data_IF_278218532041
#
_entry.id   IF_278218532041
#
_cell.length_a   1.000
_cell.length_b   1.000
_cell.length_c   1.000
_cell.angle_alpha   90.00
_cell.angle_beta   90.00
_cell.angle_gamma   90.00
#
_symmetry.space_group_name_H-M   'P 1'
#
loop_
_entity.id
_entity.type
_entity.pdbx_description
1 polymer ?
#
# COMPACT_ATOMS: atom_id res chain seq x y z
N UNK A 1 -73.73 10.74 -47.72
CA UNK A 1 -73.60 10.17 -45.72
C UNK A 1 -72.52 9.53 -45.43
N UNK A 2 -71.29 10.16 -45.43
CA UNK A 2 -69.98 9.59 -45.16
C UNK A 2 -69.23 9.33 -44.17
N UNK A 3 -69.59 8.20 -43.19
CA UNK A 3 -69.14 8.03 -42.16
C UNK A 3 -67.72 6.95 -42.04
N UNK A 4 -66.92 7.86 -42.47
CA UNK A 4 -65.41 6.98 -41.96
C UNK A 4 -65.32 8.13 -40.72
N UNK A 5 -64.40 8.20 -39.58
CA UNK A 5 -63.68 8.06 -38.82
C UNK A 5 -63.57 7.98 -37.42
N UNK A 6 -64.00 7.09 -36.83
CA UNK A 6 -63.32 6.34 -35.45
C UNK A 6 -62.03 5.95 -34.90
N UNK A 7 -61.96 5.13 -36.08
CA UNK A 7 -60.75 4.06 -36.11
C UNK A 7 -59.47 4.68 -36.16
N UNK A 8 -59.63 5.69 -37.18
CA UNK A 8 -57.71 6.06 -37.20
C UNK A 8 -57.58 6.97 -35.28
N UNK A 9 -58.40 7.26 -35.12
CA UNK A 9 -57.94 8.14 -33.68
C UNK A 9 -57.33 7.01 -32.45
N UNK A 10 -57.78 5.99 -32.83
CA UNK A 10 -57.55 4.45 -32.05
C UNK A 10 -56.25 4.07 -32.10
N UNK A 11 -55.66 3.96 -33.29
CA UNK A 11 -54.55 3.25 -33.94
C UNK A 11 -53.70 4.73 -33.27
N UNK A 12 -53.57 5.76 -33.57
CA UNK A 12 -52.40 7.22 -33.20
C UNK A 12 -52.66 6.98 -31.85
N UNK A 13 -53.50 6.74 -30.44
CA UNK A 13 -53.22 6.35 -29.45
C UNK A 13 -52.50 5.21 -29.01
N UNK A 14 -52.96 4.20 -29.85
CA UNK A 14 -51.89 2.98 -29.65
C UNK A 14 -50.03 3.46 -29.83
N UNK A 15 -50.04 3.84 -31.20
CA UNK A 15 -48.85 4.34 -31.25
C UNK A 15 -48.04 5.35 -30.51
N UNK A 16 -49.18 6.29 -29.97
CA UNK A 16 -48.26 7.30 -29.11
C UNK A 16 -47.96 6.49 -27.56
N UNK A 17 -48.21 5.67 -27.36
CA UNK A 17 -48.14 4.74 -26.09
C UNK A 17 -46.99 3.61 -26.08
N UNK A 18 -46.84 3.55 -27.33
CA UNK A 18 -45.68 2.40 -27.58
C UNK A 18 -44.42 3.13 -27.62
N UNK A 19 -44.07 4.67 -28.27
CA UNK A 19 -43.07 5.40 -27.51
C UNK A 19 -42.53 5.62 -25.93
N UNK A 20 -43.24 5.46 -25.42
CA UNK A 20 -43.32 5.81 -23.78
C UNK A 20 -42.28 4.52 -23.07
N UNK A 21 -41.63 3.41 -23.75
CA UNK A 21 -40.85 2.07 -22.98
C UNK A 21 -39.66 2.36 -22.87
N UNK A 22 -38.83 3.36 -23.75
CA UNK A 22 -37.44 3.80 -23.65
C UNK A 22 -36.91 5.11 -22.64
N UNK A 23 -37.56 4.81 -21.28
CA UNK A 23 -36.83 5.37 -20.26
C UNK A 23 -35.25 5.27 -20.33
N UNK A 24 -34.44 6.17 -20.09
CA UNK A 24 -33.27 6.10 -20.26
C UNK A 24 -33.07 4.64 -18.87
N UNK A 25 -32.52 3.34 -19.07
CA UNK A 25 -32.08 2.34 -18.11
C UNK A 25 -30.86 3.18 -17.36
N UNK A 26 -31.01 3.85 -16.12
CA UNK A 26 -30.44 4.62 -15.40
C UNK A 26 -29.79 3.13 -14.42
N UNK A 27 -28.77 3.04 -14.81
CA UNK A 27 -27.80 1.97 -14.14
C UNK A 27 -27.91 1.64 -12.67
N UNK A 28 -28.51 0.62 -11.97
CA UNK A 28 -28.98 0.88 -10.69
C UNK A 28 -27.88 1.18 -9.96
N UNK A 29 -27.46 2.28 -9.80
CA UNK A 29 -25.99 3.02 -8.39
C UNK A 29 -26.31 2.17 -7.76
N UNK A 30 -25.37 1.29 -7.45
CA UNK A 30 -25.36 0.02 -6.24
C UNK A 30 -24.72 1.13 -5.43
N UNK A 31 -25.36 1.43 -4.37
CA UNK A 31 -25.76 2.47 -3.12
C UNK A 31 -24.89 1.45 -1.98
N UNK A 32 -23.01 1.11 -2.55
CA UNK A 32 -23.09 0.43 -1.68
C UNK A 32 -22.17 1.07 -0.74
N UNK A 33 -22.89 1.77 0.39
CA UNK A 33 -22.27 2.87 1.54
C UNK A 33 -21.63 1.66 2.15
N UNK A 34 -20.65 0.79 1.66
CA UNK A 34 -19.71 0.28 2.71
C UNK A 34 -19.51 1.02 3.74
N UNK A 35 -19.35 1.37 4.81
CA UNK A 35 -18.52 2.42 5.88
C UNK A 35 -17.20 2.34 5.00
N UNK A 36 -16.37 3.71 5.24
CA UNK A 36 -15.10 4.00 4.71
C UNK A 36 -14.13 3.10 4.64
N UNK A 37 -14.21 2.09 5.68
CA UNK A 37 -13.51 1.45 6.26
C UNK A 37 -13.46 -0.29 6.06
N UNK A 38 -14.65 -0.87 5.44
CA UNK A 38 -15.29 -2.15 5.40
C UNK A 38 -14.00 -2.29 4.28
N UNK A 39 -13.24 -3.32 4.12
CA UNK A 39 -12.70 -4.41 2.93
C UNK A 39 -13.76 -4.77 2.20
N UNK A 40 -13.11 -4.28 0.68
CA UNK A 40 -13.63 -4.64 -0.42
C UNK A 40 -12.98 -6.08 -1.37
N UNK A 41 -13.57 -7.09 -1.93
CA UNK A 41 -12.61 -7.74 -2.87
C UNK A 41 -11.66 -7.08 -3.24
N UNK A 42 -11.91 -6.41 -3.76
CA UNK A 42 -10.90 -5.54 -5.18
C UNK A 42 -9.70 -4.82 -4.30
N UNK A 43 -9.72 -4.31 -2.96
CA UNK A 43 -8.88 -4.34 -2.06
C UNK A 43 -7.50 -5.47 -1.76
N UNK A 44 -8.07 -6.46 -1.35
CA UNK A 44 -7.44 -7.42 -1.10
C UNK A 44 -6.99 -7.77 -2.21
N UNK A 45 -7.42 -7.88 -3.41
CA UNK A 45 -6.78 -8.35 -5.07
C UNK A 45 -5.71 -7.16 -4.84
N UNK A 46 -5.92 -6.24 -4.97
CA UNK A 46 -4.97 -4.72 -4.98
C UNK A 46 -3.88 -5.22 -3.80
N UNK A 47 -4.08 -5.54 -3.26
CA UNK A 47 -3.17 -5.64 -2.29
C UNK A 47 -2.57 -6.98 -1.69
N UNK A 48 -3.01 -7.83 -2.62
CA UNK A 48 -2.00 -8.92 -2.95
C UNK A 48 -1.30 -8.86 -3.85
N UNK A 49 -1.80 -8.08 -5.49
CA UNK A 49 -1.04 -8.22 -6.43
C UNK A 49 0.46 -6.60 -6.01
N UNK A 50 0.27 -5.61 -5.51
CA UNK A 50 1.09 -4.98 -4.41
C UNK A 50 1.97 -5.61 -4.01
N UNK A 51 1.53 -6.49 -3.26
CA UNK A 51 2.46 -7.29 -2.28
C UNK A 51 2.98 -8.33 -2.65
N UNK A 52 2.91 -9.18 -3.70
CA UNK A 52 3.68 -10.09 -4.68
C UNK A 52 4.18 -9.46 -5.18
N UNK A 53 4.21 -7.92 -6.08
CA UNK A 53 5.03 -7.46 -6.72
C UNK A 53 6.05 -7.14 -6.07
N UNK A 54 6.05 -6.58 -4.55
CA UNK A 54 7.10 -5.78 -3.57
C UNK A 54 8.26 -7.47 -3.36
N UNK A 55 7.41 -8.19 -2.94
CA UNK A 55 8.32 -9.80 -2.74
C UNK A 55 9.31 -10.13 -3.46
N UNK A 56 9.12 -9.88 -4.75
CA UNK A 56 9.46 -10.26 -6.37
C UNK A 56 11.42 -8.91 -6.10
N UNK A 57 10.84 -7.97 -5.84
CA UNK A 57 11.58 -6.76 -5.45
C UNK A 57 12.56 -6.91 -4.45
N UNK A 58 11.98 -7.49 -3.03
CA UNK A 58 12.90 -8.10 -1.97
C UNK A 58 13.58 -8.82 -1.95
N UNK A 59 13.26 -9.99 -3.17
CA UNK A 59 14.22 -11.23 -3.79
C UNK A 59 15.52 -10.48 -4.72
N UNK A 60 15.01 -9.56 -5.78
CA UNK A 60 15.69 -9.08 -6.40
C UNK A 60 16.88 -8.39 -5.27
N UNK A 61 16.86 -7.73 -4.62
CA UNK A 61 17.40 -6.96 -3.39
C UNK A 61 17.88 -8.16 -2.68
N UNK A 62 17.50 -9.42 -1.87
CA UNK A 62 18.13 -10.23 -1.34
C UNK A 62 19.47 -10.76 -2.24
N UNK A 63 19.90 -10.69 -3.67
CA UNK A 63 21.04 -11.02 -4.33
C UNK A 63 21.75 -9.69 -4.56
N UNK A 64 21.40 -8.86 -4.50
CA UNK A 64 21.99 -7.34 -4.96
C UNK A 64 22.74 -7.01 -3.43
N UNK A 65 22.29 -7.08 -1.81
CA UNK A 65 22.23 -6.73 -0.88
C UNK A 65 24.20 -7.10 -0.50
N UNK A 66 24.03 -8.46 -0.70
CA UNK A 66 25.58 -8.80 -0.49
C UNK A 66 26.89 -8.07 -0.53
N UNK A 67 26.72 -7.89 -2.05
CA UNK A 67 27.34 -7.16 -3.05
C UNK A 67 27.83 -5.99 -2.39
N UNK A 68 26.01 -4.98 -2.42
CA UNK A 68 25.79 -3.90 -1.61
C UNK A 68 27.05 -3.35 -0.38
N UNK A 69 26.69 -4.63 0.72
CA UNK A 69 26.87 -4.48 2.12
C UNK A 69 28.46 -4.66 2.10
N UNK A 70 29.39 -5.52 1.39
CA UNK A 70 30.35 -5.72 1.01
C UNK A 70 30.95 -4.61 0.56
N UNK A 71 30.49 -3.30 -0.35
CA UNK A 71 31.29 -2.38 -0.58
C UNK A 71 31.21 -1.63 0.21
N UNK A 72 29.45 -1.20 0.70
CA UNK A 72 29.88 -0.49 1.71
C UNK A 72 29.89 -0.40 2.96
N UNK A 73 30.39 -1.75 3.36
CA UNK A 73 30.77 -2.08 4.52
C UNK A 73 32.56 -1.88 4.66
N UNK A 74 32.96 -1.93 3.46
CA UNK A 74 34.45 -1.18 3.55
C UNK A 74 34.91 0.49 3.43
N UNK A 75 33.93 1.00 3.49
CA UNK A 75 33.57 2.55 3.45
C UNK A 75 33.26 2.99 4.96
N UNK A 76 32.44 2.21 5.00
CA UNK A 76 31.42 2.33 6.57
C UNK A 76 30.63 1.57 7.06
N UNK A 77 31.10 0.89 8.41
CA UNK A 77 30.63 -0.43 9.18
C UNK A 77 29.20 0.33 9.88
N UNK A 78 27.87 0.03 8.55
CA UNK A 78 26.52 0.42 9.21
C UNK A 78 25.98 0.71 8.23
N UNK A 79 26.76 1.93 6.91
CA UNK A 79 25.74 2.27 5.60
C UNK A 79 24.95 1.51 4.89
N UNK A 80 25.37 0.65 5.33
CA UNK A 80 24.34 -1.32 4.31
C UNK A 80 22.65 -1.46 4.93
N UNK A 81 23.07 -0.71 6.21
CA UNK A 81 21.32 -0.31 6.77
C UNK A 81 20.30 0.32 6.36
N UNK A 82 20.89 1.54 5.70
CA UNK A 82 20.24 2.44 4.55
C UNK A 82 19.00 1.74 4.11
N UNK A 83 19.20 0.75 3.37
CA UNK A 83 18.88 0.08 2.21
C UNK A 83 18.02 -0.90 3.18
N UNK A 84 18.07 -1.42 4.23
CA UNK A 84 17.30 -1.97 4.92
C UNK A 84 15.48 -1.72 5.05
N UNK A 85 15.50 -0.49 4.65
CA UNK A 85 13.78 0.46 4.39
C UNK A 85 13.34 -0.37 2.97
N UNK A 86 14.03 -0.90 2.10
CA UNK A 86 13.85 -1.55 0.94
C UNK A 86 12.27 -2.40 1.61
N UNK A 87 12.43 -3.37 2.44
CA UNK A 87 12.14 -4.33 3.27
C UNK A 87 10.72 -4.04 3.73
N UNK A 88 10.53 -3.00 4.28
CA UNK A 88 9.38 -2.56 5.39
C UNK A 88 8.82 -1.29 4.21
N UNK A 89 8.71 -0.91 3.30
CA UNK A 89 8.39 -0.12 2.52
C UNK A 89 7.11 -0.41 1.88
N UNK A 90 7.11 -1.54 1.70
CA UNK A 90 5.92 -2.26 1.18
C UNK A 90 4.68 -1.71 2.65
N UNK A 91 4.90 -2.27 3.68
CA UNK A 91 3.95 -1.31 4.75
C UNK A 91 3.10 -0.33 4.38
N UNK A 92 4.22 0.74 4.51
CA UNK A 92 3.57 2.17 4.37
C UNK A 92 3.29 2.19 2.75
N UNK A 93 3.23 1.68 1.83
CA UNK A 93 2.81 1.80 0.55
C UNK A 93 1.54 1.13 0.66
N UNK A 94 1.29 0.20 1.47
CA UNK A 94 0.01 -0.61 1.16
C UNK A 94 -0.58 0.32 1.90
N UNK A 95 -0.65 1.04 3.02
CA UNK A 95 -1.26 1.92 4.15
C UNK A 95 -1.60 2.73 3.16
N UNK A 96 -0.69 3.61 2.53
CA UNK A 96 -1.16 4.87 1.43
C UNK A 96 -2.01 4.15 0.54
N UNK A 97 -2.39 3.22 -0.19
CA UNK A 97 -2.84 2.36 -0.70
C UNK A 97 -4.58 2.28 -0.97
N UNK A 98 -4.20 1.16 0.31
CA UNK A 98 -5.62 0.73 0.42
C UNK A 98 -6.37 1.26 1.40
N UNK A 99 -5.67 2.40 2.24
CA UNK A 99 -6.38 3.10 3.17
C UNK A 99 -7.21 2.25 4.20
N UNK A 100 -7.35 1.75 5.07
CA UNK A 100 -7.65 0.64 5.41
C UNK A 100 -6.94 0.24 6.91
N UNK A 101 -7.76 -0.30 7.77
CA UNK A 101 -6.72 -0.71 9.08
C UNK A 101 -6.20 -2.62 8.52
N UNK A 102 -5.39 -2.21 8.97
CA UNK A 102 -4.46 -3.62 8.30
C UNK A 102 -4.02 -3.36 7.14
N UNK A 103 -3.86 -2.64 6.70
CA UNK A 103 -3.64 -2.26 5.32
C UNK A 103 -1.92 -2.84 4.93
N UNK A 104 -1.20 -2.36 5.88
CA UNK A 104 0.18 -1.98 5.96
C UNK A 104 0.71 -3.67 6.41
N UNK A 105 -0.45 -4.40 7.35
CA UNK A 105 0.20 -5.62 7.46
C UNK A 105 0.05 -6.35 6.84
N UNK A 106 -0.82 -6.36 6.23
CA UNK A 106 -1.47 -7.07 4.84
C UNK A 106 -0.24 -7.17 3.73
N UNK A 107 -0.29 -6.14 3.32
CA UNK A 107 0.65 -6.41 1.85
C UNK A 107 2.34 -6.04 2.51
N UNK A 108 2.76 -5.84 3.65
CA UNK A 108 4.08 -6.31 4.16
C UNK A 108 4.00 -7.73 4.51
N UNK A 109 3.16 -8.47 4.82
CA UNK A 109 2.85 -10.26 5.44
C UNK A 109 3.01 -10.80 3.57
N UNK A 110 2.20 -10.62 2.99
CA UNK A 110 1.94 -11.16 1.49
C UNK A 110 3.33 -10.68 0.32
N UNK A 111 4.07 -9.57 1.14
CA UNK A 111 5.46 -9.29 0.01
C UNK A 111 6.55 -10.45 0.94
N UNK A 112 6.34 -10.41 2.11
CA UNK A 112 7.30 -11.05 2.96
C UNK A 112 7.08 -12.90 2.54
N UNK A 113 5.53 -13.14 2.34
CA UNK A 113 5.38 -14.81 2.06
C UNK A 113 6.08 -14.79 0.88
N UNK A 114 6.00 -14.21 -0.32
CA UNK A 114 6.49 -14.42 -1.39
C UNK A 114 7.72 -14.57 -1.74
N UNK A 115 8.78 -13.59 -0.82
CA UNK A 115 9.89 -13.37 -0.69
C UNK A 115 10.48 -14.37 -0.49
N UNK A 116 9.97 -15.44 0.90
CA UNK A 116 10.19 -16.64 1.13
C UNK A 116 9.96 -17.50 0.18
N UNK A 117 8.86 -17.85 -0.34
CA UNK A 117 8.46 -18.62 -1.72
C UNK A 117 9.58 -18.69 -2.96
N UNK A 118 10.25 -17.49 -3.15
CA UNK A 118 11.01 -17.44 -4.01
C UNK A 118 12.48 -18.16 -3.57
N UNK A 119 12.76 -18.33 -2.70
CA UNK A 119 14.11 -18.56 -1.62
C UNK A 119 14.76 -17.23 -0.87
N UNK A 120 14.30 -17.65 0.61
CA UNK A 120 15.28 -17.15 1.50
C UNK A 120 15.86 -17.46 2.19
N UNK A 121 16.91 -17.07 2.28
CA UNK A 121 18.21 -17.61 3.52
C UNK A 121 17.43 -17.41 5.00
N UNK A 122 16.90 -16.74 5.64
CA UNK A 122 16.25 -16.82 6.88
C UNK A 122 15.46 -17.39 7.01
N UNK A 123 15.10 -17.63 8.96
CA UNK A 123 14.08 -18.57 8.77
C UNK A 123 12.80 -17.76 8.64
N UNK A 124 11.61 -18.38 7.97
CA UNK A 124 9.97 -18.13 7.71
C UNK A 124 9.87 -18.08 8.76
N UNK A 125 9.45 -18.36 10.15
CA UNK A 125 8.84 -17.55 11.27
C UNK A 125 9.37 -16.52 11.97
N UNK A 126 10.53 -16.43 11.84
CA UNK A 126 11.39 -14.91 12.18
C UNK A 126 11.25 -13.93 11.17
N UNK A 127 11.07 -13.86 9.49
CA UNK A 127 10.78 -12.75 8.77
C UNK A 127 9.21 -12.63 9.07
N UNK A 128 8.33 -13.38 9.02
CA UNK A 128 6.98 -13.52 8.99
C UNK A 128 7.09 -12.53 10.69
N UNK A 129 7.72 -12.67 11.73
CA UNK A 129 6.86 -11.98 12.67
C UNK A 129 7.78 -11.15 12.58
N UNK A 130 8.92 -10.79 12.27
CA UNK A 130 9.15 -8.76 11.56
C UNK A 130 8.32 -8.29 10.58
N UNK A 131 8.20 -8.98 10.06
CA UNK A 131 6.88 -8.32 8.66
C UNK A 131 5.83 -8.09 9.64
N UNK A 132 5.18 -8.70 10.17
CA UNK A 132 3.99 -8.33 10.69
C UNK A 132 4.22 -7.12 12.10
N UNK A 133 5.04 -7.24 12.62
CA UNK A 133 5.73 -5.83 13.40
C UNK A 133 5.57 -4.77 13.00
N UNK A 134 6.64 -4.60 11.80
CA UNK A 134 7.04 -3.45 11.04
C UNK A 134 5.43 -3.01 10.29
N UNK A 135 5.15 -4.10 9.81
CA UNK A 135 3.84 -3.67 9.56
C UNK A 135 2.90 -3.22 10.37
N UNK A 136 2.36 -3.52 11.81
CA UNK A 136 2.13 -2.54 12.68
C UNK A 136 2.93 -1.51 13.52
N UNK A 137 4.15 -1.24 13.04
CA UNK A 137 4.82 0.38 13.25
C UNK A 137 4.56 1.26 12.21
N UNK A 138 4.33 0.67 11.24
CA UNK A 138 3.94 1.70 9.95
C UNK A 138 2.96 1.90 9.87
N UNK A 139 1.84 1.04 10.66
CA UNK A 139 0.72 1.77 10.95
C UNK A 139 0.27 2.41 11.79
N UNK A 140 1.26 2.67 12.95
CA UNK A 140 0.74 3.28 14.33
C UNK A 140 0.43 4.66 13.76
N UNK A 141 1.46 5.83 12.99
CA UNK A 141 0.88 6.80 12.76
C UNK A 141 -0.11 7.15 12.15
N UNK A 142 -1.02 6.34 11.45
CA UNK A 142 -1.89 6.43 10.74
C UNK A 142 -3.17 6.37 11.28
N UNK A 143 -3.04 4.96 12.30
CA UNK A 143 -3.68 4.87 12.99
C UNK A 143 -4.32 5.92 14.09
N UNK A 144 -2.92 6.38 14.46
CA UNK A 144 -3.14 7.80 15.29
C UNK A 144 -4.15 8.90 15.37
N UNK A 145 -3.51 8.65 13.17
CA UNK A 145 -4.43 9.72 13.19
C UNK A 145 -6.32 9.32 12.18
N UNK A 146 -6.50 8.26 12.86
CA UNK A 146 -7.71 7.70 12.62
C UNK A 146 -8.18 7.37 11.17
N UNK A 147 -6.64 7.41 10.34
CA UNK A 147 -7.19 6.80 8.85
C UNK A 147 -7.75 7.86 8.13
N UNK A 148 -7.96 9.60 9.21
CA UNK A 148 -8.72 10.78 8.36
C UNK A 148 -7.78 11.33 6.90
N UNK A 149 -6.79 11.48 7.71
CA UNK A 149 -5.25 11.81 6.68
C UNK A 149 -4.28 10.56 6.15
N UNK A 150 -4.03 10.91 4.74
CA UNK A 150 -3.10 9.94 4.18
C UNK A 150 -1.79 11.44 3.58
N UNK A 151 -1.01 11.83 4.21
CA UNK A 151 -0.44 12.63 4.14
C UNK A 151 1.72 12.43 3.79
N UNK A 152 2.29 13.17 3.35
CA UNK A 152 3.71 12.91 3.12
C UNK A 152 4.50 12.61 4.45
N UNK A 153 3.76 13.58 5.77
CA UNK A 153 4.34 13.88 7.10
C UNK A 153 3.96 12.25 7.71
N UNK A 154 3.16 11.96 7.18
CA UNK A 154 2.06 10.65 7.74
C UNK A 154 3.16 9.39 7.20
N UNK A 155 2.90 9.19 5.85
CA UNK A 155 4.14 8.28 5.25
C UNK A 155 5.67 8.40 5.89
N UNK A 156 6.23 9.59 6.14
CA UNK A 156 7.58 9.80 6.58
C UNK A 156 7.68 9.48 8.28
N UNK A 157 6.63 9.68 9.19
CA UNK A 157 6.12 9.08 10.68
C UNK A 157 5.86 6.88 10.48
N UNK A 158 5.53 6.84 9.53
CA UNK A 158 5.06 5.39 9.40
C UNK A 158 6.33 4.56 8.98
N UNK A 159 7.24 5.62 7.98
CA UNK A 159 8.37 4.40 7.88
C UNK A 159 9.72 5.00 9.02
N UNK A 160 9.50 6.25 9.45
CA UNK A 160 10.49 6.62 10.69
C UNK A 160 10.34 5.51 12.11
N UNK A 161 9.16 5.12 12.04
CA UNK A 161 8.51 4.13 13.00
C UNK A 161 9.15 2.91 13.06
N UNK A 162 8.91 2.22 11.84
CA UNK A 162 9.23 1.17 11.42
C UNK A 162 10.87 1.04 11.23
N UNK A 163 11.59 1.98 10.82
CA UNK A 163 12.72 1.85 10.97
C UNK A 163 13.37 1.63 12.46
N UNK A 164 12.88 2.34 13.10
CA UNK A 164 13.33 2.56 14.74
C UNK A 164 12.93 0.74 15.16
N UNK A 165 11.86 0.53 14.94
CA UNK A 165 11.60 -1.09 15.46
C UNK A 165 12.49 -2.05 14.96
N UNK A 166 12.43 -2.00 13.39
CA UNK A 166 13.64 -3.03 12.66
C UNK A 166 14.62 -2.79 13.27
N UNK A 167 15.20 -1.38 13.33
CA UNK A 167 16.84 -1.42 14.04
C UNK A 167 17.00 -1.82 15.61
N UNK A 168 15.98 -1.75 16.05
CA UNK A 168 16.21 -2.59 17.72
C UNK A 168 15.88 -4.15 17.59
N UNK A 169 15.34 -4.62 16.84
CA UNK A 169 14.76 -6.01 16.02
C UNK A 169 16.37 -6.54 15.99
N UNK A 170 16.90 -5.94 15.32
CA UNK A 170 18.28 -6.45 14.14
C UNK A 170 19.42 -6.01 15.36
N UNK A 171 19.32 -5.44 16.21
CA UNK A 171 20.18 -5.18 17.58
C UNK A 171 19.83 -6.33 18.26
N UNK A 172 18.83 -6.58 18.45
CA UNK A 172 18.56 -7.60 20.08
C UNK A 172 18.46 -9.13 19.18
N UNK A 173 18.06 -9.15 17.71
CA UNK A 173 17.96 -10.78 17.48
C UNK A 173 19.19 -11.23 16.54
N UNK A 174 19.57 -10.04 15.81
CA UNK A 174 21.10 -10.50 14.64
C UNK A 174 22.16 -9.83 15.35
N UNK A 175 22.41 -8.82 16.18
CA UNK A 175 23.65 -8.82 16.93
C UNK A 175 23.36 -8.61 17.68
N UNK A 176 22.96 -9.79 18.46
CA UNK A 176 22.83 -10.06 19.85
C UNK A 176 24.46 -9.72 20.57
N UNK A 177 25.01 -9.17 21.34
CA UNK A 177 26.45 -8.81 21.49
C UNK A 177 26.97 -7.59 21.13
N UNK A 178 26.31 -6.91 20.30
CA UNK A 178 27.16 -5.61 20.18
C UNK A 178 25.93 -4.68 21.18
N UNK A 179 26.96 -3.97 22.18
CA UNK A 179 26.01 -2.80 22.97
C UNK A 179 25.55 -1.90 22.16
N UNK A 180 24.35 -1.68 22.26
CA UNK A 180 23.65 -0.59 21.61
C UNK A 180 24.27 0.59 21.67
N UNK A 181 25.00 1.10 22.64
CA UNK A 181 25.94 2.87 22.61
C UNK A 181 27.00 2.04 21.75
N UNK A 182 27.22 1.26 21.12
CA UNK A 182 28.62 1.18 20.31
C UNK A 182 28.47 2.23 18.98
N UNK A 183 29.83 2.33 18.92
CA UNK A 183 29.84 3.35 17.34
C UNK A 183 28.94 2.42 16.10
N UNK A 184 29.09 1.53 16.28
CA UNK A 184 28.08 0.91 15.03
C UNK A 184 27.08 0.84 15.04
N UNK A 185 26.72 0.48 16.75
CA UNK A 185 25.12 0.48 17.04
C UNK A 185 24.23 1.83 16.72
N UNK A 186 25.52 2.97 17.02
CA UNK A 186 24.82 4.49 16.98
C UNK A 186 24.55 4.92 15.62
N UNK A 187 25.38 4.55 14.63
CA UNK A 187 25.73 4.44 13.23
C UNK A 187 24.57 3.70 12.25
N UNK A 188 24.25 2.60 12.92
CA UNK A 188 22.78 1.65 12.41
C UNK A 188 21.93 2.03 12.37
N UNK A 189 21.75 2.47 13.83
CA UNK A 189 20.52 2.98 14.49
C UNK A 189 20.19 4.68 13.83
N UNK A 190 21.27 5.41 12.93
CA UNK A 190 21.33 6.71 12.17
C UNK A 190 20.79 6.31 10.92
N UNK A 191 21.25 5.53 10.33
CA UNK A 191 21.27 5.00 9.19
C UNK A 191 20.01 4.66 8.42
N UNK A 192 19.53 3.06 9.50
CA UNK A 192 18.22 3.15 9.31
C UNK A 192 17.25 3.48 9.24
N UNK A 193 17.32 4.65 10.67
CA UNK A 193 16.04 6.05 10.45
C UNK A 193 16.06 7.03 9.42
N UNK A 194 17.18 6.92 8.54
CA UNK A 194 16.93 7.89 7.44
C UNK A 194 16.66 6.88 6.17
N UNK A 195 17.07 5.94 6.41
CA UNK A 195 16.87 5.06 5.24
C UNK A 195 14.91 5.24 5.40
N UNK A 196 14.40 4.55 6.56
CA UNK A 196 13.43 4.65 6.32
C UNK A 196 12.60 5.66 6.23
N UNK A 197 12.75 6.38 6.65
CA UNK A 197 12.02 8.26 6.47
C UNK A 197 12.51 8.27 4.75
N UNK A 198 13.67 8.04 4.07
CA UNK A 198 13.46 8.56 2.67
C UNK A 198 13.17 7.33 2.10
N UNK A 199 13.01 6.04 1.88
CA UNK A 199 12.90 5.15 1.29
C UNK A 199 11.27 4.52 1.47
N UNK A 200 10.99 4.15 2.57
CA UNK A 200 9.79 3.70 3.08
C UNK A 200 8.72 4.87 3.28
N UNK A 201 9.12 5.94 3.77
CA UNK A 201 8.40 7.13 3.72
C UNK A 201 7.77 8.33 2.43
N UNK A 202 9.21 8.57 2.39
CA UNK A 202 9.36 9.65 1.01
C UNK A 202 8.82 9.13 -0.51
N UNK A 203 9.57 8.06 -0.65
CA UNK A 203 9.64 7.07 -1.97
C UNK A 203 8.25 6.75 -1.95
N UNK A 204 7.98 6.13 -1.31
CA UNK A 204 6.97 4.66 -1.36
C UNK A 204 5.27 6.06 -1.59
N UNK A 205 5.71 7.47 -0.92
CA UNK A 205 4.96 8.26 -1.23
C UNK A 205 4.99 8.66 -2.39
N UNK A 206 5.90 9.12 -3.06
CA UNK A 206 6.05 9.42 -4.60
C UNK A 206 5.69 8.11 -5.74
N UNK A 207 5.73 6.98 -5.08
CA UNK A 207 5.58 5.37 -5.61
C UNK A 207 3.84 5.44 -5.97
N UNK A 208 3.28 5.51 -4.85
CA UNK A 208 2.40 5.62 -4.69
C UNK A 208 1.63 6.87 -5.85
N UNK A 209 1.77 7.87 -5.21
CA UNK A 209 1.30 9.01 -6.50
C UNK A 209 1.49 8.73 -8.12
N UNK A 210 2.87 8.18 -8.40
CA UNK A 210 3.31 7.87 -9.52
C UNK A 210 2.06 6.47 -10.47
N UNK A 211 1.54 5.51 -9.11
CA UNK A 211 1.19 4.64 -9.50
C UNK A 211 -0.55 5.37 -9.64
N UNK A 212 -1.25 6.30 -8.86
CA UNK A 212 -2.26 6.66 -8.97
C UNK A 212 -2.40 7.48 -10.47
N UNK A 213 -1.30 8.08 -10.49
CA UNK A 213 -1.37 9.20 -12.42
C UNK A 213 -1.99 7.96 -13.45
N UNK A 214 -1.14 6.37 -12.79
CA UNK A 214 -1.31 5.61 -14.65
C UNK A 214 -3.03 5.27 -14.12
N UNK A 215 -3.91 5.53 -13.48
CA UNK A 215 -4.96 5.06 -13.31
C UNK A 215 -5.66 4.03 -12.87
N UNK A 216 -4.29 2.95 -12.09
CA UNK A 216 -4.74 1.87 -11.82
C UNK A 216 -5.45 1.61 -10.58
N UNK A 217 -5.13 2.60 -9.97
CA UNK A 217 -5.69 2.68 -8.49
C UNK A 217 -7.59 3.62 -8.66
N UNK A 218 -7.76 3.87 -9.84
CA UNK A 218 -9.13 4.23 -9.68
C UNK A 218 -10.06 3.58 -9.30
N UNK A 219 -10.52 2.10 -9.49
CA UNK A 219 -11.47 1.38 -8.29
C UNK A 219 -11.15 1.69 -6.67
N UNK A 220 -9.82 2.12 -6.01
CA UNK A 220 -9.66 2.18 -5.11
C UNK A 220 -9.85 3.94 -4.38
N UNK A 221 -9.76 4.17 -2.65
CA UNK A 221 -10.28 5.49 -2.58
C UNK A 221 -9.20 6.47 -2.47
N UNK A 222 -8.06 5.70 -2.50
CA UNK A 222 -6.65 6.36 -3.27
C UNK A 222 -6.63 7.08 -4.42
N UNK A 223 -6.74 6.41 -5.78
CA UNK A 223 -7.22 6.89 -6.92
C UNK A 223 -7.84 8.31 -7.06
N UNK A 224 -9.02 7.84 -6.71
CA UNK A 224 -10.13 9.21 -6.25
C UNK A 224 -9.75 10.31 -5.66
N UNK A 225 -9.07 10.01 -4.43
CA UNK A 225 -8.55 11.08 -4.29
C UNK A 225 -7.38 12.32 -4.78
N UNK A 226 -6.86 11.66 -5.66
CA UNK A 226 -5.97 12.15 -6.24
C UNK A 226 -6.15 13.06 -7.68
N UNK A 227 -7.26 11.99 -7.98
CA UNK A 227 -8.24 12.90 -9.40
C UNK A 227 -8.99 13.71 -8.91
N UNK A 228 -9.67 13.64 -7.66
CA UNK A 228 -10.25 14.89 -6.99
C UNK A 228 -9.84 16.53 -6.66
N UNK A 229 -8.73 16.27 -7.24
CA UNK A 229 -8.13 17.27 -6.90
C UNK A 229 -7.99 18.05 -4.94
N UNK A 230 -8.38 17.23 -4.72
CA UNK A 230 -8.42 17.28 -3.14
C UNK A 230 -6.73 16.87 -2.63
N UNK A 231 -5.86 18.24 -2.50
CA UNK A 231 -4.80 17.98 -1.99
C UNK A 231 -5.14 17.39 -0.52
N UNK A 232 -4.14 16.31 -0.61
CA UNK A 232 -3.82 15.15 0.49
C UNK A 232 -2.48 15.78 0.78
#
# INVERSE_FOLDING_TARGET
MTMQTPQRNQQNRQESNRRNVSGPTSPARSTFGHGRLRWTPADIAVGAAVGMACGVVFQGFNFLYPVLSSTLSAILPGVASLFHAVWYASGVLGVLMIRKPGAAVYVNLVGSFAEMVIGNQYAVGFVMVSAILQGVCSELPFAVARYRSFTLPLAIAGGACTAVEYGVYLLLFRYAGVSPLSPRGITHMICETIGGIVIAGVFSWFLYRAIAKTGALDKLASGRAVRGGVAA
#
